data_IF_836346024611
#
_entry.id   IF_836346024611
#
_cell.length_a   1.000
_cell.length_b   1.000
_cell.length_c   1.000
_cell.angle_alpha   90.00
_cell.angle_beta   90.00
_cell.angle_gamma   90.00
#
_symmetry.space_group_name_H-M   'P 1'
#
loop_
_entity.id
_entity.type
_entity.pdbx_description
1 polymer ?
#
# COMPACT_ATOMS: atom_id res chain seq x y z
N UNK A 1 -27.94 53.58 -13.04
CA UNK A 1 -26.58 52.71 -12.60
C UNK A 1 -25.68 53.15 -13.13
N UNK A 2 -24.77 54.10 -12.03
CA UNK A 2 -23.82 55.02 -12.15
C UNK A 2 -23.03 54.28 -12.89
N UNK A 3 -22.30 55.08 -14.13
CA UNK A 3 -20.92 55.00 -15.10
C UNK A 3 -20.08 54.58 -14.10
N UNK A 4 -19.92 55.51 -12.99
CA UNK A 4 -18.54 55.02 -12.17
C UNK A 4 -18.59 53.34 -11.79
N UNK A 5 -19.95 53.10 -11.56
CA UNK A 5 -19.45 51.35 -10.80
C UNK A 5 -19.37 50.63 -11.78
N UNK A 6 -19.76 50.59 -12.67
CA UNK A 6 -19.38 49.70 -14.30
C UNK A 6 -18.60 49.83 -14.41
N UNK A 7 -17.63 51.18 -14.79
CA UNK A 7 -15.86 51.15 -14.83
C UNK A 7 -15.05 51.17 -14.08
N UNK A 8 -15.67 50.76 -12.33
CA UNK A 8 -14.98 49.92 -11.30
C UNK A 8 -14.88 48.49 -11.66
N UNK A 9 -16.33 47.92 -11.77
CA UNK A 9 -16.49 46.58 -11.97
C UNK A 9 -15.47 46.24 -13.87
N UNK A 10 -15.44 46.62 -14.38
CA UNK A 10 -14.90 46.62 -15.82
C UNK A 10 -13.29 46.54 -15.66
N UNK A 11 -12.58 47.95 -14.68
CA UNK A 11 -11.29 47.42 -14.07
C UNK A 11 -10.70 46.45 -12.98
N UNK A 12 -12.01 46.13 -12.85
CA UNK A 12 -11.93 44.84 -11.50
C UNK A 12 -11.38 43.80 -12.23
N UNK A 13 -12.37 43.31 -13.54
CA UNK A 13 -12.65 42.47 -14.41
C UNK A 13 -11.26 42.44 -15.04
N UNK A 14 -10.63 43.56 -15.34
CA UNK A 14 -9.73 43.50 -16.18
C UNK A 14 -8.23 43.37 -15.73
N UNK A 15 -8.12 43.31 -14.45
CA UNK A 15 -7.41 43.31 -12.92
C UNK A 15 -6.97 41.62 -13.11
N UNK A 16 -7.90 41.59 -12.63
CA UNK A 16 -8.13 39.75 -12.62
C UNK A 16 -7.59 38.80 -13.96
N UNK A 17 -7.97 39.04 -14.63
CA UNK A 17 -8.09 38.66 -16.36
C UNK A 17 -6.23 38.99 -16.64
N UNK A 18 -5.91 39.55 -16.13
CA UNK A 18 -4.39 40.02 -16.25
C UNK A 18 -3.46 39.27 -15.46
N UNK A 19 -3.78 39.09 -14.18
CA UNK A 19 -3.20 38.21 -12.95
C UNK A 19 -3.32 36.88 -13.39
N UNK A 20 -4.74 36.33 -13.79
CA UNK A 20 -5.12 35.14 -14.15
C UNK A 20 -4.41 34.52 -14.99
N UNK A 21 -3.55 35.76 -16.44
CA UNK A 21 -3.35 35.18 -17.45
C UNK A 21 -1.82 35.43 -17.27
N UNK A 22 -0.96 36.11 -16.35
CA UNK A 22 0.49 36.23 -15.52
C UNK A 22 0.55 34.92 -15.24
N UNK A 23 -0.21 34.43 -14.15
CA UNK A 23 0.03 33.41 -13.68
C UNK A 23 -0.15 32.00 -14.00
N UNK A 24 -1.17 32.03 -15.11
CA UNK A 24 -1.54 30.75 -16.01
C UNK A 24 0.01 30.49 -16.89
N UNK A 25 0.52 31.53 -17.59
CA UNK A 25 1.21 31.37 -18.31
C UNK A 25 3.06 31.06 -17.79
N UNK A 26 2.77 31.96 -16.56
CA UNK A 26 3.84 30.93 -15.75
C UNK A 26 4.33 30.05 -15.64
N UNK A 27 3.07 29.33 -15.19
CA UNK A 27 2.77 28.13 -14.96
C UNK A 27 2.74 27.22 -15.67
N UNK A 28 2.52 27.45 -17.03
CA UNK A 28 2.56 26.94 -18.36
C UNK A 28 4.08 26.26 -18.90
N UNK A 29 4.64 27.44 -18.51
CA UNK A 29 6.03 27.38 -19.13
C UNK A 29 7.11 27.08 -17.92
N UNK A 30 6.08 26.58 -16.62
CA UNK A 30 7.41 26.33 -15.75
C UNK A 30 6.92 25.04 -15.64
N UNK A 31 5.47 24.27 -16.41
CA UNK A 31 5.19 22.88 -16.31
C UNK A 31 5.75 22.53 -17.30
N UNK A 32 6.05 22.91 -18.25
CA UNK A 32 7.01 22.45 -20.04
C UNK A 32 8.10 22.39 -19.51
N UNK A 33 9.08 23.66 -18.57
CA UNK A 33 10.23 23.43 -18.30
C UNK A 33 10.79 22.33 -17.66
N UNK A 34 10.18 21.90 -16.60
CA UNK A 34 10.84 21.00 -15.50
C UNK A 34 9.74 19.34 -15.49
N UNK A 35 9.01 19.53 -17.25
CA UNK A 35 8.07 18.49 -17.01
C UNK A 35 9.97 17.30 -16.67
N UNK A 36 9.51 16.44 -16.68
CA UNK A 36 10.32 14.90 -16.49
C UNK A 36 9.68 14.02 -17.48
N UNK A 37 10.64 13.73 -18.22
CA UNK A 37 10.20 12.47 -19.65
C UNK A 37 10.18 11.37 -18.78
N UNK A 38 9.08 11.45 -18.23
CA UNK A 38 8.57 9.53 -17.90
C UNK A 38 9.38 8.41 -19.46
N UNK A 39 10.14 7.40 -18.66
CA UNK A 39 9.97 6.50 -19.60
C UNK A 39 9.00 5.18 -19.91
N UNK A 40 8.29 5.64 -21.47
CA UNK A 40 6.70 5.09 -21.58
C UNK A 40 6.47 3.60 -21.34
N UNK A 41 7.88 2.79 -20.92
CA UNK A 41 8.11 1.21 -20.42
C UNK A 41 7.42 1.56 -19.14
N UNK A 42 7.81 2.44 -18.01
CA UNK A 42 7.03 2.19 -17.11
C UNK A 42 5.69 2.26 -16.65
N UNK A 43 5.34 3.57 -17.31
CA UNK A 43 3.49 3.58 -17.57
C UNK A 43 3.03 1.88 -18.27
N UNK A 44 3.76 1.77 -19.10
CA UNK A 44 3.28 -0.27 -19.29
C UNK A 44 3.10 -0.87 -18.26
N UNK A 45 4.47 -1.12 -17.71
CA UNK A 45 4.98 -2.22 -16.59
C UNK A 45 3.45 -1.29 -15.10
N UNK A 46 3.51 0.00 -15.06
CA UNK A 46 2.68 0.09 -14.06
C UNK A 46 0.85 0.11 -14.52
N UNK A 47 0.80 -0.02 -15.65
CA UNK A 47 -0.50 -1.04 -16.04
C UNK A 47 -0.91 -2.16 -16.12
N UNK A 48 0.50 -3.01 -15.97
CA UNK A 48 0.42 -4.56 -15.88
C UNK A 48 0.26 -5.12 -14.47
N UNK A 49 0.98 -3.94 -13.66
CA UNK A 49 0.60 -4.33 -12.12
C UNK A 49 -0.79 -4.62 -11.87
N UNK A 50 -1.00 -5.59 -10.44
CA UNK A 50 -2.15 -5.52 -9.68
C UNK A 50 -2.81 -4.39 -9.28
N UNK A 51 -2.31 -2.98 -9.38
CA UNK A 51 -2.63 -1.79 -8.41
C UNK A 51 -3.10 -1.99 -7.41
N UNK A 52 -2.62 -2.88 -6.54
CA UNK A 52 -3.14 -2.91 -4.85
C UNK A 52 -2.36 -2.22 -4.06
N UNK A 53 -1.49 -1.57 -4.38
CA UNK A 53 -0.72 -0.53 -3.69
C UNK A 53 0.16 -1.35 -2.60
N UNK A 54 -0.23 -2.28 -1.97
CA UNK A 54 0.25 -2.98 -0.86
C UNK A 54 1.48 -3.20 -0.49
N UNK A 55 2.65 -2.25 -1.47
CA UNK A 55 3.72 -2.67 -0.61
C UNK A 55 5.02 -3.79 -0.35
N UNK A 56 4.34 -5.42 -0.90
CA UNK A 56 4.31 -6.46 -0.71
C UNK A 56 5.63 -6.54 -1.29
N UNK A 57 6.02 -5.88 -2.58
CA UNK A 57 7.51 -6.02 -2.89
C UNK A 57 8.65 -5.34 -2.38
N UNK A 58 8.96 -4.85 -1.37
CA UNK A 58 9.45 -3.95 -0.71
C UNK A 58 9.50 -2.38 -1.37
N UNK A 59 8.42 -2.34 -2.40
CA UNK A 59 8.78 -0.39 -2.69
C UNK A 59 7.64 0.46 -2.49
N UNK A 60 7.70 1.62 -2.49
CA UNK A 60 6.91 2.44 -2.00
C UNK A 60 5.41 2.34 -3.25
N UNK A 61 4.67 1.32 -2.92
CA UNK A 61 3.58 1.38 -4.18
C UNK A 61 3.97 1.07 -5.51
N UNK A 62 3.05 0.48 -6.38
CA UNK A 62 3.03 -0.07 -7.55
C UNK A 62 4.25 0.87 -8.27
N UNK A 63 4.03 2.47 -8.17
CA UNK A 63 4.68 3.09 -9.10
C UNK A 63 6.36 3.16 -8.67
N UNK A 64 6.72 2.77 -7.16
CA UNK A 64 8.17 2.72 -7.30
C UNK A 64 8.77 1.51 -8.16
N UNK A 65 8.03 0.28 -7.82
CA UNK A 65 7.86 -0.84 -8.13
C UNK A 65 8.52 -0.45 -9.64
N UNK A 66 7.23 -0.39 -10.61
CA UNK A 66 7.68 -0.14 -11.95
C UNK A 66 8.95 1.05 -12.60
N UNK A 67 8.90 1.59 -11.92
CA UNK A 67 10.24 2.47 -11.72
C UNK A 67 11.82 2.04 -11.85
N UNK A 68 11.61 1.23 -10.70
CA UNK A 68 12.90 0.15 -10.23
C UNK A 68 13.29 -0.76 -10.94
N UNK A 69 11.95 -1.31 -11.49
CA UNK A 69 12.28 -3.06 -12.38
C UNK A 69 12.79 -2.25 -13.55
N UNK A 70 12.13 -1.15 -13.88
CA UNK A 70 12.25 -0.86 -15.48
C UNK A 70 13.72 -0.51 -15.77
N UNK A 71 14.42 0.59 -14.84
CA UNK A 71 15.76 1.11 -14.50
C UNK A 71 17.12 0.78 -14.02
N UNK A 72 16.24 -1.10 -12.84
CA UNK A 72 17.74 -1.79 -12.46
C UNK A 72 17.45 -2.76 -13.31
N UNK A 73 18.59 -3.22 -13.59
CA UNK A 73 18.63 -4.51 -14.33
C UNK A 73 18.81 -6.14 -13.24
N UNK A 74 18.96 -5.31 -12.14
CA UNK A 74 19.03 -6.45 -10.78
C UNK A 74 17.90 -6.55 -10.01
N UNK A 75 16.93 -5.90 -10.40
CA UNK A 75 15.02 -5.98 -9.95
C UNK A 75 14.70 -6.77 -10.78
N UNK A 76 14.54 -8.11 -10.42
CA UNK A 76 13.65 -9.08 -10.86
C UNK A 76 11.94 -8.66 -11.09
N UNK A 77 11.50 -9.47 -12.14
CA UNK A 77 10.28 -9.13 -12.80
C UNK A 77 8.82 -9.67 -11.90
N UNK A 78 9.23 -10.53 -11.04
CA UNK A 78 8.12 -11.28 -10.15
C UNK A 78 8.21 -11.17 -8.73
N UNK A 79 8.47 -9.98 -8.53
CA UNK A 79 8.01 -8.99 -7.13
C UNK A 79 6.59 -8.71 -6.85
N UNK A 80 5.85 -8.80 -7.76
CA UNK A 80 4.33 -8.16 -7.93
C UNK A 80 3.63 -9.79 -7.06
N UNK A 81 3.33 -9.99 -5.55
CA UNK A 81 2.84 -11.08 -5.15
C UNK A 81 1.21 -11.63 -5.69
N UNK A 82 0.57 -10.19 -5.19
CA UNK A 82 -0.67 -10.20 -5.66
C UNK A 82 -1.30 -10.37 -7.48
N UNK A 83 0.13 -10.07 -8.02
CA UNK A 83 -0.80 -10.19 -9.48
C UNK A 83 -0.06 -11.65 -10.10
N UNK A 84 0.79 -12.67 -9.05
CA UNK A 84 1.35 -13.59 -9.67
C UNK A 84 1.90 -13.92 -10.64
N UNK A 85 1.89 -15.22 -11.37
CA UNK A 85 2.69 -15.44 -12.74
C UNK A 85 2.23 -14.64 -13.90
N UNK A 86 1.02 -14.42 -13.69
CA UNK A 86 0.41 -13.65 -14.92
C UNK A 86 0.84 -12.59 -15.58
N UNK A 87 1.45 -11.85 -13.88
CA UNK A 87 1.64 -10.01 -13.78
C UNK A 87 3.37 -9.99 -14.01
N UNK A 88 3.87 -11.56 -13.07
CA UNK A 88 5.30 -11.49 -13.76
C UNK A 88 5.55 -11.67 -15.02
N UNK A 89 4.91 -12.84 -15.81
CA UNK A 89 5.25 -12.76 -17.30
C UNK A 89 5.22 -11.25 -18.10
N UNK A 90 4.37 -10.55 -17.99
CA UNK A 90 4.29 -9.42 -18.45
C UNK A 90 5.17 -8.48 -18.16
N UNK A 91 5.23 -8.37 -17.20
CA UNK A 91 6.39 -7.35 -16.87
C UNK A 91 7.47 -8.35 -17.40
N UNK A 92 8.41 -9.27 -17.20
CA UNK A 92 9.02 -9.54 -18.04
C UNK A 92 9.70 -9.31 -19.45
N UNK A 93 8.18 -9.54 -20.37
CA UNK A 93 8.15 -9.34 -21.18
C UNK A 93 8.51 -7.63 -22.05
N UNK A 94 7.69 -7.09 -21.12
CA UNK A 94 8.09 -5.35 -20.57
C UNK A 94 9.57 -4.89 -20.81
N UNK A 95 10.01 -5.49 -19.89
CA UNK A 95 11.40 -5.31 -19.15
C UNK A 95 12.56 -5.80 -20.00
N UNK A 96 12.16 -6.78 -20.74
CA UNK A 96 12.90 -7.81 -21.30
C UNK A 96 13.96 -8.81 -20.26
N UNK A 97 13.29 -8.86 -19.41
CA UNK A 97 14.18 -9.85 -18.64
C UNK A 97 13.57 -11.77 -18.79
N UNK A 98 14.55 -11.80 -18.24
CA UNK A 98 14.32 -13.28 -17.82
C UNK A 98 13.39 -13.71 -16.63
N UNK A 99 12.03 -14.07 -16.71
CA UNK A 99 11.07 -14.78 -15.36
C UNK A 99 11.95 -15.44 -15.06
N UNK A 100 11.63 -15.27 -13.56
CA UNK A 100 12.08 -16.50 -12.34
C UNK A 100 10.48 -16.49 -12.03
N UNK A 101 10.80 -18.44 -11.47
CA UNK A 101 9.51 -18.83 -11.04
C UNK A 101 9.00 -17.97 -9.73
N UNK A 102 7.44 -18.22 -10.12
CA UNK A 102 6.81 -17.59 -8.49
C UNK A 102 6.63 -18.54 -7.74
N UNK A 103 7.15 -18.77 -6.50
CA UNK A 103 6.02 -19.55 -5.83
C UNK A 103 4.74 -18.97 -5.21
N UNK A 104 3.94 -20.12 -4.84
CA UNK A 104 2.54 -19.40 -4.33
C UNK A 104 2.68 -19.72 -2.69
N UNK A 105 2.74 -18.60 -2.36
CA UNK A 105 2.76 -18.15 -0.69
C UNK A 105 1.59 -18.07 -0.16
N UNK A 106 1.45 -18.68 0.99
CA UNK A 106 0.25 -17.66 1.99
C UNK A 106 0.44 -17.54 3.33
N UNK A 107 -0.03 -16.09 3.65
CA UNK A 107 -0.03 -15.99 5.36
C UNK A 107 -0.29 -17.46 6.05
N UNK A 108 0.45 -17.66 7.13
CA UNK A 108 0.10 -18.69 8.19
C UNK A 108 0.24 -18.45 9.29
N UNK A 109 -0.66 -18.47 10.21
CA UNK A 109 -0.41 -18.28 11.59
C UNK A 109 0.16 -19.27 12.42
N UNK A 110 1.48 -19.42 13.27
CA UNK A 110 2.17 -20.41 13.74
C UNK A 110 1.38 -20.62 15.73
N UNK A 111 0.59 -19.88 15.55
CA UNK A 111 -0.20 -19.86 17.08
C UNK A 111 -1.64 -21.01 17.03
N UNK A 112 -1.67 -22.04 17.83
CA UNK A 112 -2.87 -22.95 17.70
C UNK A 112 -3.31 -22.23 18.86
N UNK A 113 -4.14 -21.29 18.79
CA UNK A 113 -4.88 -20.78 20.20
C UNK A 113 -5.95 -21.80 20.44
N UNK A 114 -5.55 -23.00 20.78
CA UNK A 114 -6.13 -24.08 21.72
C UNK A 114 -6.55 -23.19 23.12
N UNK A 115 -7.86 -23.34 23.46
CA UNK A 115 -8.38 -23.28 25.11
C UNK A 115 -7.94 -23.62 25.67
N UNK A 116 -7.60 -23.28 26.90
CA UNK A 116 -6.69 -23.57 28.13
C UNK A 116 -5.04 -24.02 28.00
N UNK A 117 -4.87 -23.82 26.58
CA UNK A 117 -3.17 -23.56 26.48
C UNK A 117 -1.89 -22.37 26.78
N UNK A 118 -3.17 -21.12 26.47
CA UNK A 118 -2.52 -20.46 26.96
C UNK A 118 -3.10 -19.50 27.64
N UNK A 119 -2.35 -19.16 29.03
CA UNK A 119 -2.89 -18.39 30.48
C UNK A 119 -2.83 -17.01 30.15
N UNK A 120 -3.79 -16.48 30.69
CA UNK A 120 -3.53 -15.24 30.60
C UNK A 120 -2.82 -14.19 31.72
N UNK A 121 -1.79 -13.42 31.93
CA UNK A 121 -1.32 -12.74 32.99
C UNK A 121 -1.99 -11.23 33.84
N UNK A 122 -2.88 -10.79 32.66
CA UNK A 122 -3.80 -9.44 33.54
C UNK A 122 -4.78 -9.91 32.04
N UNK A 123 -5.86 -9.07 32.51
CA UNK A 123 -7.15 -8.22 31.77
C UNK A 123 -6.31 -7.20 30.57
N UNK A 124 -6.93 -7.10 29.70
CA UNK A 124 -5.85 -5.70 28.29
C UNK A 124 -7.38 -5.09 28.48
N UNK A 125 -7.16 -3.66 29.07
CA UNK A 125 -8.22 -2.97 29.09
C UNK A 125 -7.99 -1.64 28.75
N UNK A 126 -8.36 -1.59 27.03
CA UNK A 126 -7.47 -0.40 26.23
C UNK A 126 -8.43 -0.45 25.00
N UNK A 127 -7.31 0.60 23.92
CA UNK A 127 -7.68 0.31 22.44
C UNK A 127 -7.73 -0.88 21.99
N UNK A 128 -8.82 -1.64 21.03
CA UNK A 128 -8.63 -2.70 20.59
C UNK A 128 -7.66 -2.72 19.11
N UNK A 129 -6.15 -2.55 19.55
CA UNK A 129 -5.02 -2.06 18.56
C UNK A 129 -4.18 -3.38 19.48
N UNK A 130 -3.52 -4.88 18.48
CA UNK A 130 -2.33 -5.84 19.20
C UNK A 130 -1.32 -5.00 19.07
N UNK A 131 -0.83 -3.21 18.72
CA UNK A 131 0.82 -2.61 18.79
C UNK A 131 0.30 -2.00 20.13
N UNK A 132 -0.96 -1.69 20.83
CA UNK A 132 -1.14 -1.18 21.57
C UNK A 132 -0.96 -1.63 23.43
N UNK A 133 -1.69 -2.65 22.96
CA UNK A 133 -1.25 -4.51 23.77
C UNK A 133 0.09 -4.52 24.30
N UNK A 134 0.64 -5.07 22.88
CA UNK A 134 2.18 -5.11 22.77
C UNK A 134 2.85 -4.33 24.25
N UNK A 135 2.73 -3.58 23.85
CA UNK A 135 3.36 -2.13 24.62
C UNK A 135 3.57 -2.47 25.81
N UNK A 136 2.24 -3.08 26.62
CA UNK A 136 1.66 -3.49 27.93
C UNK A 136 2.46 -4.89 28.16
N UNK A 137 3.86 -4.99 28.68
CA UNK A 137 4.39 -5.92 28.79
C UNK A 137 4.43 -6.77 28.10
N UNK A 138 4.06 -6.92 26.58
CA UNK A 138 3.70 -8.05 25.71
C UNK A 138 2.30 -8.57 25.28
N UNK A 139 1.68 -7.60 25.86
CA UNK A 139 0.36 -8.34 26.02
C UNK A 139 -0.72 -9.13 27.02
N UNK A 140 -1.48 -9.42 26.59
CA UNK A 140 -2.36 -10.44 28.41
C UNK A 140 -1.99 -12.08 28.38
N UNK A 141 -1.19 -12.32 26.95
CA UNK A 141 -1.07 -13.88 27.30
C UNK A 141 0.22 -13.95 28.04
N UNK A 142 0.61 -15.52 28.52
CA UNK A 142 1.59 -15.31 29.40
C UNK A 142 2.98 -15.80 28.55
N UNK A 143 2.30 -16.62 27.04
CA UNK A 143 3.51 -17.14 25.77
C UNK A 143 3.51 -15.34 25.36
N UNK A 144 4.76 -15.01 25.50
CA UNK A 144 5.00 -13.87 24.52
C UNK A 144 5.13 -14.27 22.75
N UNK A 145 5.15 -15.09 22.38
CA UNK A 145 4.84 -15.27 20.91
C UNK A 145 3.33 -15.73 20.68
N UNK A 146 1.88 -15.77 21.72
CA UNK A 146 0.99 -15.79 21.66
C UNK A 146 0.36 -14.70 20.63
N UNK A 147 -0.41 -15.31 19.86
CA UNK A 147 -1.78 -13.69 18.80
C UNK A 147 -2.35 -12.93 19.92
N UNK A 148 -2.42 -11.97 20.27
CA UNK A 148 -3.12 -10.96 20.65
C UNK A 148 -4.54 -11.57 20.84
N UNK A 149 -5.15 -10.88 19.22
CA UNK A 149 -6.84 -12.18 18.67
C UNK A 149 -6.84 -10.14 18.79
N UNK A 150 -6.65 -8.55 18.46
CA UNK A 150 -7.27 -7.75 18.66
C UNK A 150 -7.59 -7.52 17.08
N UNK A 151 -7.32 -8.24 16.04
CA UNK A 151 -7.89 -8.51 15.09
C UNK A 151 -6.77 -7.06 13.72
N UNK A 152 -6.01 -6.77 14.21
CA UNK A 152 -5.03 -5.71 13.15
C UNK A 152 -4.92 -6.12 12.21
N UNK A 153 -4.52 -7.64 11.99
CA UNK A 153 -4.16 -8.28 10.75
C UNK A 153 -5.07 -8.35 9.73
N UNK A 154 -6.76 -8.37 10.00
CA UNK A 154 -7.50 -8.52 9.54
C UNK A 154 -7.47 -7.13 9.43
N UNK A 155 -7.93 -6.25 10.13
CA UNK A 155 -8.23 -4.17 9.66
C UNK A 155 -7.11 -4.09 8.33
N UNK A 156 -6.04 -4.11 8.32
CA UNK A 156 -4.53 -4.29 7.69
C UNK A 156 -4.99 -5.21 6.01
N UNK A 157 -5.40 -5.95 5.95
CA UNK A 157 -5.81 -6.76 5.03
C UNK A 157 -6.65 -6.10 3.70
N UNK A 158 -5.73 -5.95 2.50
CA UNK A 158 -6.67 -5.36 1.09
C UNK A 158 -7.38 -5.53 0.82
N UNK A 159 -7.16 -7.37 0.94
CA UNK A 159 -7.69 -8.77 0.36
C UNK A 159 -9.21 -8.71 0.62
N UNK A 160 -9.26 -8.78 1.82
CA UNK A 160 -10.14 -9.40 2.96
C UNK A 160 -9.89 -10.97 3.19
N UNK A 161 -8.68 -11.16 3.37
CA UNK A 161 -8.38 -12.68 3.64
C UNK A 161 -8.62 -12.96 4.49
N UNK A 162 -8.66 -12.19 5.96
CA UNK A 162 -8.37 -12.72 7.45
C UNK A 162 -9.96 -12.46 7.74
N UNK A 163 -10.60 -13.17 8.83
CA UNK A 163 -11.38 -13.28 9.06
C UNK A 163 -11.34 -13.43 10.73
N UNK A 164 -11.86 -12.57 11.81
CA UNK A 164 -11.71 -12.64 12.96
C UNK A 164 -12.52 -13.93 14.18
N UNK A 165 -12.29 -14.98 14.19
CA UNK A 165 -13.44 -15.94 15.02
C UNK A 165 -13.05 -16.09 15.99
N UNK A 166 -13.71 -15.84 16.85
CA UNK A 166 -13.29 -15.61 18.63
C UNK A 166 -12.15 -14.92 19.10
N UNK A 167 -11.61 -13.80 18.56
CA UNK A 167 -11.10 -13.46 18.62
C UNK A 167 -9.31 -14.17 18.23
N UNK A 168 -9.58 -14.84 17.47
CA UNK A 168 -8.23 -15.64 16.62
C UNK A 168 -8.66 -15.03 14.84
N UNK A 169 -7.41 -15.17 14.03
CA UNK A 169 -7.85 -14.49 13.22
C UNK A 169 -7.43 -16.29 12.09
N UNK A 170 -8.07 -16.01 11.24
CA UNK A 170 -8.70 -17.40 10.07
C UNK A 170 -8.33 -16.69 9.20
N UNK A 171 -7.42 -17.10 7.80
CA UNK A 171 -6.57 -16.44 6.85
C UNK A 171 -7.60 -17.71 6.09
N UNK A 172 -8.45 -17.07 4.83
CA UNK A 172 -8.82 -17.77 4.21
C UNK A 172 -7.46 -17.52 2.76
N UNK A 173 -7.15 -18.87 2.35
CA UNK A 173 -5.83 -19.29 1.09
C UNK A 173 -6.33 -18.79 -0.14
N UNK A 174 -7.43 -19.16 -0.52
CA UNK A 174 -8.04 -18.53 -2.17
C UNK A 174 -7.95 -16.95 -2.12
N UNK A 175 -8.32 -16.35 -1.02
CA UNK A 175 -8.23 -14.59 -1.03
C UNK A 175 -6.58 -14.15 -0.44
N UNK A 176 -5.78 -15.02 0.17
CA UNK A 176 -4.67 -14.84 0.58
C UNK A 176 -3.77 -14.11 -0.78
N UNK A 177 -3.13 -13.02 -0.97
CA UNK A 177 -2.59 -12.77 -2.17
C UNK A 177 -0.72 -13.30 -1.61
N UNK A 178 -0.24 -13.28 -0.58
CA UNK A 178 0.71 -13.55 -0.02
C UNK A 178 1.89 -11.72 0.26
N UNK A 179 0.99 -10.48 0.61
CA UNK A 179 1.12 -9.26 0.26
C UNK A 179 2.22 -8.82 1.33
N UNK A 180 1.97 -9.41 2.47
CA UNK A 180 2.98 -9.82 3.97
C UNK A 180 2.52 -8.51 4.73
N UNK A 181 1.49 -7.78 4.30
CA UNK A 181 1.38 -6.21 4.90
C UNK A 181 0.50 -7.12 6.37
N UNK A 182 -0.05 -7.82 6.65
CA UNK A 182 -0.48 -8.53 7.98
C UNK A 182 0.79 -9.21 8.87
N UNK A 183 1.73 -9.28 8.27
CA UNK A 183 2.85 -9.91 9.08
C UNK A 183 3.57 -8.67 9.31
N UNK A 184 4.03 -7.52 8.47
CA UNK A 184 4.75 -6.40 9.05
C UNK A 184 3.76 -5.60 10.02
N UNK A 185 2.61 -5.78 10.43
CA UNK A 185 1.82 -4.60 11.55
C UNK A 185 1.68 -5.63 12.39
N UNK A 186 1.88 -7.05 12.64
CA UNK A 186 1.87 -7.92 13.47
C UNK A 186 2.83 -7.66 14.25
N UNK A 187 3.13 -6.98 15.92
CA UNK A 187 3.81 -6.79 16.87
C UNK A 187 4.48 -8.33 17.57
N UNK A 188 3.80 -9.51 16.92
CA UNK A 188 4.46 -10.72 17.52
C UNK A 188 4.79 -11.32 16.58
N UNK A 189 4.72 -11.01 15.67
CA UNK A 189 5.28 -11.71 13.53
C UNK A 189 4.69 -13.16 14.03
N UNK A 190 3.37 -13.20 14.24
CA UNK A 190 3.30 -14.67 14.49
C UNK A 190 2.92 -15.42 13.41
#
# INVERSE_FOLDING_TARGET
MDSQLINLALGGIALLVCIGLFFGIGLALAAHKFAVEVNPKIEAVLHSLAGAQCGGCGYAGCEGYAIAVVNDPEVPPNLCFPGKEAVAAKVAELTGKKMTAVEDMIAVIRCSRVEGRVSHKHEYIGFASCTAANLGFGGPSACQYACIGLGECAAVCPFDAITMVEGFPVIDPDRCVSCGTCVKTCPKKV
#
